data_IF_299108604086
#
_entry.id   IF_299108604086
#
_cell.length_a   1.000
_cell.length_b   1.000
_cell.length_c   1.000
_cell.angle_alpha   90.00
_cell.angle_beta   90.00
_cell.angle_gamma   90.00
#
_symmetry.space_group_name_H-M   'P 1'
#
loop_
_entity.id
_entity.type
_entity.pdbx_description
1 polymer ?
#
# COMPACT_ATOMS: atom_id res chain seq x y z
N UNK A 1 -3.72 -21.31 -22.04
CA UNK A 1 -5.13 -21.17 -21.09
C UNK A 1 -6.64 -21.24 -21.57
N UNK A 2 -7.23 -21.67 -20.92
CA UNK A 2 -9.28 -21.41 -21.82
C UNK A 2 -9.67 -19.91 -21.00
N UNK A 3 -9.94 -19.18 -21.85
CA UNK A 3 -10.66 -17.75 -21.34
C UNK A 3 -11.35 -17.77 -20.48
N UNK A 4 -12.36 -18.49 -20.00
CA UNK A 4 -13.57 -19.10 -18.92
C UNK A 4 -12.54 -18.81 -17.98
N UNK A 5 -10.79 -19.29 -17.70
CA UNK A 5 -10.93 -19.53 -16.01
C UNK A 5 -10.03 -17.63 -15.99
N UNK A 6 -9.66 -17.29 -16.97
CA UNK A 6 -9.14 -15.91 -16.34
C UNK A 6 -9.98 -14.87 -16.02
N UNK A 7 -11.48 -14.98 -16.28
CA UNK A 7 -12.54 -14.24 -15.53
C UNK A 7 -13.03 -15.33 -14.74
N UNK A 8 -12.99 -16.31 -14.51
CA UNK A 8 -13.54 -16.65 -12.78
C UNK A 8 -13.25 -16.42 -11.17
N UNK A 9 -13.88 -15.65 -10.64
CA UNK A 9 -13.30 -15.15 -9.46
C UNK A 9 -13.16 -15.66 -8.39
N UNK A 10 -12.12 -15.99 -7.68
CA UNK A 10 -11.38 -16.78 -6.29
C UNK A 10 -12.54 -15.88 -5.20
N UNK A 11 -13.29 -16.93 -4.52
CA UNK A 11 -14.06 -16.42 -3.51
C UNK A 11 -13.21 -15.85 -2.35
N UNK A 12 -11.70 -16.26 -2.18
CA UNK A 12 -11.45 -16.14 -0.81
C UNK A 12 -10.80 -14.28 -0.68
N UNK A 13 -10.60 -13.98 -2.28
CA UNK A 13 -9.48 -12.53 -2.56
C UNK A 13 -11.07 -11.81 -3.10
N UNK A 14 -11.47 -12.37 -4.06
CA UNK A 14 -12.98 -11.73 -4.67
C UNK A 14 -12.51 -11.51 -6.06
N UNK A 15 -11.14 -11.75 -6.52
CA UNK A 15 -10.60 -11.09 -7.93
C UNK A 15 -10.59 -12.35 -8.93
N UNK A 16 -10.34 -11.95 -10.58
CA UNK A 16 -10.24 -12.88 -10.91
C UNK A 16 -8.24 -13.17 -11.34
N UNK A 17 -8.19 -14.21 -12.21
CA UNK A 17 -6.63 -13.89 -12.07
C UNK A 17 -6.19 -12.99 -13.03
N UNK A 18 -7.34 -12.92 -13.87
CA UNK A 18 -6.60 -11.15 -14.72
C UNK A 18 -6.68 -10.67 -13.74
N UNK A 19 -7.36 -9.72 -12.75
CA UNK A 19 -7.39 -8.51 -12.19
C UNK A 19 -6.16 -8.76 -11.04
N UNK A 20 -6.06 -9.85 -10.78
CA UNK A 20 -4.35 -10.59 -9.65
C UNK A 20 -3.22 -9.98 -10.68
N UNK A 21 -3.13 -10.65 -11.90
CA UNK A 21 -2.34 -10.23 -12.97
C UNK A 21 -1.87 -8.69 -12.94
N UNK A 22 -2.90 -7.96 -13.34
CA UNK A 22 -2.48 -6.09 -13.32
C UNK A 22 -2.18 -6.13 -11.76
N UNK A 23 -2.98 -6.08 -11.07
CA UNK A 23 -2.42 -5.89 -9.30
C UNK A 23 -0.60 -6.13 -9.87
N UNK A 24 -0.19 -6.95 -9.81
CA UNK A 24 0.96 -7.89 -10.15
C UNK A 24 1.88 -6.78 -10.65
N UNK A 25 1.46 -6.55 -12.03
CA UNK A 25 1.73 -5.63 -13.62
C UNK A 25 2.47 -4.17 -12.86
N UNK A 26 1.04 -3.86 -12.09
CA UNK A 26 1.20 -2.63 -11.62
C UNK A 26 2.22 -1.74 -10.60
N UNK A 27 2.13 -2.83 -9.77
CA UNK A 27 3.01 -3.19 -8.19
C UNK A 27 4.26 -3.07 -9.30
N UNK A 28 4.69 -3.88 -9.79
CA UNK A 28 6.12 -4.10 -10.09
C UNK A 28 6.60 -2.73 -10.51
N UNK A 29 5.97 -2.01 -11.52
CA UNK A 29 5.87 -0.40 -12.00
C UNK A 29 6.13 0.60 -10.73
N UNK A 30 5.56 0.44 -9.61
CA UNK A 30 5.44 1.41 -8.11
C UNK A 30 7.02 0.76 -7.83
N UNK A 31 7.49 -0.95 -7.54
CA UNK A 31 8.87 -1.08 -7.05
C UNK A 31 10.36 -0.58 -7.43
N UNK A 32 9.76 -0.26 -8.87
CA UNK A 32 11.13 0.08 -9.63
C UNK A 32 11.87 1.51 -8.86
N UNK A 33 11.30 2.15 -8.44
CA UNK A 33 11.33 3.59 -7.76
C UNK A 33 11.03 2.97 -6.32
N UNK A 34 10.81 2.44 -5.95
CA UNK A 34 10.31 2.11 -4.15
C UNK A 34 10.70 3.44 -2.66
N UNK A 35 11.61 3.67 -2.57
CA UNK A 35 12.16 4.91 -2.41
C UNK A 35 11.42 5.61 -2.17
N UNK A 36 10.99 6.59 -3.31
CA UNK A 36 10.87 7.86 -3.90
C UNK A 36 9.27 7.80 -4.06
N UNK A 37 8.99 6.69 -4.60
CA UNK A 37 7.26 6.07 -4.51
C UNK A 37 6.61 6.10 -3.02
N UNK A 38 7.48 5.64 -1.83
CA UNK A 38 7.41 5.51 -0.64
C UNK A 38 7.05 6.89 -0.04
N UNK A 39 8.01 8.31 0.00
CA UNK A 39 7.92 9.23 0.05
C UNK A 39 6.72 10.32 -0.80
N UNK A 40 6.66 9.92 -1.98
CA UNK A 40 5.44 10.20 -2.55
C UNK A 40 4.02 10.21 -2.22
N UNK A 41 4.01 8.56 -1.81
CA UNK A 41 2.72 8.12 -1.60
C UNK A 41 2.31 8.40 0.02
N UNK A 42 3.57 8.70 0.95
CA UNK A 42 2.93 9.33 1.97
C UNK A 42 2.61 10.90 2.26
N UNK A 43 3.36 11.58 1.73
CA UNK A 43 3.46 12.84 1.70
C UNK A 43 1.90 13.34 0.99
N UNK A 44 1.34 12.36 -0.08
CA UNK A 44 0.39 12.72 -0.52
C UNK A 44 -0.98 12.12 0.48
N UNK A 45 -0.66 10.95 1.51
CA UNK A 45 -1.43 10.69 2.70
C UNK A 45 -1.85 11.82 3.67
N UNK A 46 -0.33 12.47 3.87
CA UNK A 46 -0.33 13.48 5.06
C UNK A 46 -1.07 14.31 4.65
N UNK A 47 -0.83 15.43 3.09
CA UNK A 47 -1.28 16.19 2.45
C UNK A 47 -3.12 16.23 2.97
N UNK A 48 -3.76 14.59 2.47
CA UNK A 48 -4.86 15.05 2.23
C UNK A 48 -5.63 14.52 3.56
N UNK A 49 -4.51 13.89 4.73
CA UNK A 49 -5.12 13.71 5.87
C UNK A 49 -4.27 13.94 7.05
N UNK A 50 -3.94 15.15 7.26
CA UNK A 50 -2.56 15.97 8.09
C UNK A 50 -2.68 15.43 9.66
N UNK A 51 -3.88 14.83 10.53
CA UNK A 51 -3.68 14.28 11.53
C UNK A 51 -2.99 12.77 11.64
N UNK A 52 -3.17 12.27 10.43
CA UNK A 52 -2.37 10.76 10.36
C UNK A 52 -0.89 11.20 11.04
N UNK A 53 -0.13 12.06 10.38
CA UNK A 53 1.35 12.12 11.01
C UNK A 53 1.73 11.79 12.23
N UNK A 54 0.31 12.87 12.90
CA UNK A 54 0.19 12.59 14.65
C UNK A 54 1.11 11.44 15.05
N UNK A 55 0.51 9.79 14.58
CA UNK A 55 0.68 8.74 15.04
C UNK A 55 2.16 8.49 14.83
N UNK A 56 2.99 9.26 14.41
CA UNK A 56 4.57 8.74 13.84
C UNK A 56 5.26 9.52 14.52
N UNK A 57 6.73 9.06 14.89
CA UNK A 57 8.08 9.28 15.39
C UNK A 57 8.79 10.84 15.05
N UNK A 58 7.57 10.95 13.86
CA UNK A 58 7.85 12.14 12.51
C UNK A 58 7.34 13.49 12.34
N UNK A 59 6.09 13.26 13.64
CA UNK A 59 5.07 13.86 13.71
C UNK A 59 5.57 15.50 13.39
N UNK A 60 6.41 15.88 13.44
CA UNK A 60 6.68 17.59 13.92
C UNK A 60 7.76 17.95 12.83
N UNK A 61 7.86 16.82 11.46
CA UNK A 61 8.92 16.96 10.45
C UNK A 61 7.61 17.35 9.59
N UNK A 62 8.36 18.91 8.58
CA UNK A 62 7.78 19.16 7.77
C UNK A 62 7.50 18.02 6.42
N UNK A 63 6.59 17.89 5.61
CA UNK A 63 6.21 17.11 4.94
C UNK A 63 7.44 17.08 3.83
N UNK A 64 8.23 17.96 2.97
CA UNK A 64 9.15 18.19 2.19
C UNK A 64 10.74 18.07 2.48
N UNK A 65 10.72 17.52 3.82
CA UNK A 65 11.74 17.10 5.24
C UNK A 65 11.49 15.38 5.09
N UNK A 66 10.56 15.05 5.34
CA UNK A 66 10.58 13.67 5.56
C UNK A 66 11.22 12.86 4.61
N UNK A 67 11.26 12.95 2.98
CA UNK A 67 12.39 12.35 2.26
C UNK A 67 13.20 12.12 2.55
N UNK A 68 13.96 12.67 3.84
CA UNK A 68 15.48 12.33 4.57
C UNK A 68 15.61 12.05 5.47
N UNK A 69 14.35 11.84 6.47
CA UNK A 69 14.18 11.78 7.65
C UNK A 69 14.27 10.07 7.75
N UNK A 70 15.29 9.46 8.84
CA UNK A 70 15.49 8.35 9.19
C UNK A 70 14.63 7.07 9.59
N UNK A 71 13.43 7.87 10.32
CA UNK A 71 12.51 6.77 10.73
C UNK A 71 11.37 6.88 10.19
N UNK A 72 11.06 7.91 9.08
CA UNK A 72 10.38 7.78 7.85
C UNK A 72 10.87 7.24 6.64
N UNK A 73 11.78 6.68 6.64
CA UNK A 73 12.39 6.21 5.26
C UNK A 73 12.52 4.75 5.89
N UNK A 74 12.71 4.41 7.30
CA UNK A 74 12.29 2.68 7.56
C UNK A 74 11.00 2.38 8.14
N UNK A 75 10.06 3.44 7.95
CA UNK A 75 8.74 2.85 7.93
C UNK A 75 8.27 3.36 6.46
N UNK A 76 8.18 4.13 5.57
CA UNK A 76 7.90 3.93 4.64
C UNK A 76 8.26 2.79 3.72
N UNK A 77 9.73 2.01 3.93
CA UNK A 77 9.96 1.10 3.31
C UNK A 77 9.52 -0.11 4.03
N UNK A 78 8.99 0.15 5.16
CA UNK A 78 8.29 -1.64 5.62
C UNK A 78 7.05 -1.45 5.11
N UNK A 79 5.95 -0.59 4.91
CA UNK A 79 4.91 -0.55 4.13
C UNK A 79 4.81 -1.07 2.97
N UNK A 80 5.70 -0.39 1.90
CA UNK A 80 5.84 -1.25 0.62
C UNK A 80 6.50 -2.21 0.61
N UNK A 81 7.32 -2.96 1.53
CA UNK A 81 7.75 -4.20 1.47
C UNK A 81 6.13 -5.33 2.34
N UNK A 82 5.34 -4.83 2.63
CA UNK A 82 4.57 -5.28 3.47
C UNK A 82 3.24 -5.23 2.42
N UNK A 83 3.07 -4.40 1.52
CA UNK A 83 2.17 -4.42 0.16
C UNK A 83 3.00 -5.70 -0.23
N UNK A 84 4.04 -5.52 -1.01
CA UNK A 84 4.37 -6.47 -1.75
C UNK A 84 4.18 -8.09 -1.33
N UNK A 85 4.23 -8.15 -0.03
CA UNK A 85 4.36 -9.13 0.40
C UNK A 85 2.48 -9.54 0.12
N UNK A 86 1.76 -9.00 0.08
CA UNK A 86 0.39 -9.17 -0.03
C UNK A 86 0.41 -9.48 -1.51
N UNK A 87 0.90 -8.36 -2.29
CA UNK A 87 0.60 -8.45 -3.88
C UNK A 87 1.54 -9.94 -4.39
N UNK A 88 2.67 -10.88 -3.83
CA UNK A 88 3.04 -11.95 -4.38
C UNK A 88 2.21 -12.94 -3.57
N UNK A 89 1.66 -12.49 -2.43
CA UNK A 89 0.18 -13.66 -2.14
C UNK A 89 -0.97 -14.00 -2.77
N UNK A 90 -1.56 -13.34 -3.55
CA UNK A 90 -2.70 -12.82 -4.27
C UNK A 90 -3.17 -14.28 -4.75
N UNK A 91 -2.32 -15.17 -4.63
CA UNK A 91 -3.24 -16.84 -5.44
C UNK A 91 -2.65 -17.53 -4.11
N UNK A 92 -2.10 -17.36 -3.18
CA UNK A 92 -1.90 -18.12 -1.83
C UNK A 92 -3.17 -17.34 -0.50
N UNK A 93 -4.57 -17.62 -0.70
CA UNK A 93 -5.49 -16.93 0.04
C UNK A 93 -4.88 -17.39 1.48
N UNK A 94 -4.71 -18.17 2.14
CA UNK A 94 -4.16 -18.57 3.42
C UNK A 94 -3.41 -17.57 4.19
N UNK A 95 -2.07 -17.43 3.19
CA UNK A 95 -0.89 -16.73 3.57
C UNK A 95 -1.35 -15.10 3.33
N UNK A 96 -2.01 -14.89 2.72
CA UNK A 96 -2.40 -13.32 2.42
C UNK A 96 -3.51 -13.16 3.78
N UNK A 97 -4.13 -13.97 3.84
CA UNK A 97 -5.05 -13.39 5.03
C UNK A 97 -4.70 -13.48 6.58
N UNK A 98 -3.15 -14.20 6.45
CA UNK A 98 -2.12 -14.07 7.66
C UNK A 98 -1.61 -12.70 7.61
N UNK A 99 -1.13 -12.13 6.59
CA UNK A 99 -0.57 -11.16 6.44
C UNK A 99 -1.32 -9.81 6.50
N UNK A 100 -2.60 -9.96 5.92
CA UNK A 100 -3.19 -8.71 6.51
C UNK A 100 -3.98 -8.78 7.76
N UNK A 101 -4.08 -9.72 8.48
CA UNK A 101 -4.34 -10.00 10.12
C UNK A 101 -3.40 -9.24 11.02
N UNK A 102 -2.08 -10.09 10.45
CA UNK A 102 -0.90 -9.65 11.05
C UNK A 102 -0.53 -7.97 10.78
N UNK A 103 -0.95 -7.38 10.03
CA UNK A 103 -1.05 -6.15 10.11
C UNK A 103 -2.16 -5.20 10.94
N UNK A 104 -3.16 -5.61 10.52
CA UNK A 104 -4.30 -5.05 11.77
C UNK A 104 -3.73 -5.16 13.17
N UNK A 105 -3.20 -6.56 13.63
CA UNK A 105 -3.11 -6.67 15.07
C UNK A 105 -1.67 -5.62 15.53
N UNK A 106 -1.05 -5.67 14.56
CA UNK A 106 0.41 -4.78 14.88
C UNK A 106 -0.26 -3.03 15.34
N UNK A 107 -1.37 -2.67 13.98
CA UNK A 107 -1.52 -1.22 14.16
C UNK A 107 -2.88 -1.01 15.61
N UNK A 108 -3.42 -1.98 15.90
CA UNK A 108 -4.33 -2.07 17.35
C UNK A 108 -4.16 -1.03 18.30
N UNK A 109 -2.73 -2.06 18.86
CA UNK A 109 -2.26 -1.45 20.19
C UNK A 109 -2.00 0.31 19.80
N UNK A 110 -1.90 0.91 18.43
CA UNK A 110 -0.91 2.04 18.23
C UNK A 110 -2.40 3.02 18.57
N UNK A 111 -3.85 2.99 18.50
CA UNK A 111 -5.16 3.14 18.10
C UNK A 111 -5.36 3.85 16.98
N UNK A 112 -4.69 3.00 16.02
CA UNK A 112 -4.93 2.74 14.71
C UNK A 112 -6.45 2.38 14.11
N UNK A 113 -7.32 2.43 13.88
CA UNK A 113 -8.80 2.64 13.63
C UNK A 113 -8.73 1.64 12.06
N UNK A 114 -10.40 1.55 11.84
CA UNK A 114 -10.08 1.12 10.38
C UNK A 114 -10.81 2.29 9.39
N UNK A 115 -11.07 3.16 10.27
CA UNK A 115 -11.27 4.51 9.53
C UNK A 115 -9.69 5.32 8.81
N UNK A 116 -8.61 5.22 9.57
CA UNK A 116 -6.79 5.30 9.15
C UNK A 116 -7.04 4.67 8.41
N UNK A 117 -7.50 2.98 8.11
CA UNK A 117 -6.97 2.18 6.59
C UNK A 117 -7.67 2.45 5.58
N UNK A 118 -8.99 3.16 5.99
CA UNK A 118 -9.69 3.52 4.85
C UNK A 118 -8.90 5.09 4.33
N UNK A 119 -8.94 6.01 5.09
CA UNK A 119 -7.92 7.40 4.58
C UNK A 119 -6.29 6.90 3.93
N UNK A 120 -5.97 5.88 4.32
CA UNK A 120 -4.92 5.22 4.04
C UNK A 120 -4.70 5.04 2.18
N UNK A 121 -6.10 3.99 2.17
CA UNK A 121 -6.50 3.80 0.87
C UNK A 121 -6.83 5.07 -0.13
N UNK A 122 -7.84 5.65 0.45
CA UNK A 122 -7.96 6.77 -0.35
C UNK A 122 -7.10 7.44 -0.97
N UNK A 123 -5.58 7.67 -0.38
CA UNK A 123 -4.30 8.36 -0.82
C UNK A 123 -3.86 7.52 -1.51
N UNK A 124 -3.50 6.29 -1.18
CA UNK A 124 -2.74 5.61 -2.06
C UNK A 124 -3.72 5.07 -2.99
N UNK A 125 -4.98 5.28 -3.49
CA UNK A 125 -5.94 5.27 -4.91
C UNK A 125 -4.99 6.67 -5.67
N UNK A 126 -5.45 7.81 -5.00
CA UNK A 126 -5.14 8.81 -5.73
C UNK A 126 -3.56 8.90 -6.22
N UNK A 127 -2.45 8.39 -5.01
CA UNK A 127 -0.65 7.96 -5.24
C UNK A 127 -1.21 7.25 -6.79
N UNK A 128 -0.97 6.02 -6.78
CA UNK A 128 -1.47 5.04 -8.19
C UNK A 128 -1.79 6.01 -9.49
N UNK A 129 -2.90 6.59 -9.15
CA UNK A 129 -3.81 7.15 -10.06
C UNK A 129 -2.85 8.38 -10.90
N UNK A 130 -2.09 8.97 -9.93
CA UNK A 130 -1.17 10.29 -10.47
C UNK A 130 0.57 9.14 -11.37
N UNK A 131 0.71 8.37 -10.66
CA UNK A 131 1.67 7.56 -11.02
C UNK A 131 1.77 7.02 -11.89
N UNK A 132 0.84 6.35 -12.22
CA UNK A 132 0.50 5.52 -13.73
C UNK A 132 0.05 6.36 -14.96
N UNK A 133 -0.46 7.56 -14.62
CA UNK A 133 -0.86 8.74 -15.60
C UNK A 133 0.12 9.37 -16.22
N UNK A 134 1.49 9.41 -15.49
CA UNK A 134 2.71 9.92 -15.30
C UNK A 134 3.72 8.84 -16.36
N UNK A 135 3.48 8.08 -16.63
CA UNK A 135 4.22 6.71 -17.00
C UNK A 135 3.71 6.46 -18.59
N UNK A 136 2.75 7.37 -18.94
CA UNK A 136 1.78 6.93 -20.69
C UNK A 136 1.97 8.24 -21.38
#
# INVERSE_FOLDING_TARGET
MRKDYMDTVEPGTGLTPREKNAIRDTWAVVMQEKAKNGFLFFKKFFEMFPEMQGYFPFKDVELDDLEEHAFFKIHAGKVFNKINDMVENLYNVSELVGIIKGVGSDHAPRGITAGAFENLREAFLAFLFERMSATI
#
